data_IF_986995338309
#
_entry.id   IF_986995338309
#
_cell.length_a   1.000
_cell.length_b   1.000
_cell.length_c   1.000
_cell.angle_alpha   90.00
_cell.angle_beta   90.00
_cell.angle_gamma   90.00
#
_symmetry.space_group_name_H-M   'P 1'
#
loop_
_entity.id
_entity.type
_entity.pdbx_description
1 polymer ?
#
# COMPACT_ATOMS: atom_id res chain seq x y z
N UNK A 1 13.88 15.73 9.25
CA UNK A 1 13.12 15.35 8.12
C UNK A 1 13.68 16.25 6.96
N UNK A 2 14.13 14.90 6.34
CA UNK A 2 15.32 15.11 4.74
C UNK A 2 14.63 16.24 4.26
N UNK A 3 15.03 17.27 4.02
CA UNK A 3 14.32 18.53 2.67
C UNK A 3 14.26 18.23 1.28
N UNK A 4 13.35 18.00 0.58
CA UNK A 4 13.41 18.00 -0.94
C UNK A 4 14.11 18.48 -1.41
N UNK A 5 14.56 18.52 -2.60
CA UNK A 5 15.33 19.41 -3.64
C UNK A 5 14.48 19.95 -4.35
N UNK A 6 14.64 21.66 -4.21
CA UNK A 6 13.34 22.55 -4.96
C UNK A 6 13.75 23.69 -5.99
N UNK A 7 13.24 23.18 -7.66
CA UNK A 7 13.69 23.63 -8.36
C UNK A 7 13.55 24.99 -8.36
N UNK A 8 15.10 25.78 -8.56
CA UNK A 8 15.30 27.26 -8.67
C UNK A 8 14.29 28.21 -9.97
N UNK A 9 13.45 27.37 -10.95
CA UNK A 9 13.01 27.74 -11.84
C UNK A 9 11.80 27.86 -11.78
N UNK A 10 10.73 26.45 -11.03
CA UNK A 10 9.48 26.32 -11.31
C UNK A 10 9.23 26.20 -9.61
N UNK A 11 9.87 25.85 -8.79
CA UNK A 11 9.70 25.85 -7.07
C UNK A 11 9.15 24.41 -7.01
N UNK A 12 8.83 23.47 -7.84
CA UNK A 12 8.79 21.93 -7.40
C UNK A 12 9.82 21.21 -6.70
N UNK A 13 9.03 20.71 -5.40
CA UNK A 13 9.84 19.82 -4.85
C UNK A 13 10.31 18.80 -5.85
N UNK A 14 11.04 18.06 -5.75
CA UNK A 14 11.66 16.56 -6.35
C UNK A 14 12.42 16.09 -5.68
N UNK A 15 12.24 14.83 -5.33
CA UNK A 15 13.26 13.42 -4.99
C UNK A 15 14.58 13.88 -5.53
N UNK A 16 15.65 13.47 -5.37
CA UNK A 16 16.45 13.30 -6.47
C UNK A 16 16.85 12.07 -6.94
N UNK A 17 17.30 11.25 -7.90
CA UNK A 17 17.15 10.56 -8.38
C UNK A 17 17.93 9.03 -7.60
N UNK A 18 18.97 9.80 -7.07
CA UNK A 18 19.77 8.53 -5.92
C UNK A 18 18.51 8.30 -4.57
N UNK A 19 18.02 9.37 -4.23
CA UNK A 19 17.02 8.97 -3.56
C UNK A 19 15.98 8.28 -3.61
N UNK A 20 15.25 8.46 -4.69
CA UNK A 20 14.39 7.32 -5.57
C UNK A 20 14.93 5.91 -5.78
N UNK A 21 16.33 5.78 -6.15
CA UNK A 21 16.86 4.46 -6.57
C UNK A 21 16.56 4.00 -4.52
N UNK A 22 17.23 4.80 -3.80
CA UNK A 22 17.62 3.94 -1.90
C UNK A 22 15.69 3.68 -1.79
N UNK A 23 15.10 4.41 -2.26
CA UNK A 23 13.17 4.19 -1.92
C UNK A 23 12.90 2.63 -2.72
N UNK A 24 13.12 2.64 -3.57
CA UNK A 24 12.77 1.38 -4.71
C UNK A 24 13.51 0.29 -4.53
N UNK A 25 15.03 0.24 -3.88
CA UNK A 25 16.13 -0.70 -3.09
C UNK A 25 15.27 -1.20 -2.03
N UNK A 26 15.18 -0.33 -1.10
CA UNK A 26 14.32 -0.72 0.17
C UNK A 26 12.94 -1.56 0.15
N UNK A 27 12.08 -0.98 -0.90
CA UNK A 27 11.10 -1.73 -1.37
C UNK A 27 10.97 -2.98 -1.44
N UNK A 28 11.93 -3.15 -2.37
CA UNK A 28 12.16 -4.30 -2.97
C UNK A 28 13.16 -5.65 -1.71
N UNK A 29 13.61 -4.89 -0.89
CA UNK A 29 14.15 -5.45 -0.17
C UNK A 29 13.14 -5.82 0.95
N UNK A 30 12.03 -4.59 1.10
CA UNK A 30 10.91 -5.23 2.25
C UNK A 30 10.09 -6.12 1.41
N UNK A 31 9.88 -6.53 -0.24
CA UNK A 31 8.97 -7.22 -0.64
C UNK A 31 7.58 -6.56 -0.95
N UNK A 32 8.13 -5.13 -0.77
CA UNK A 32 6.45 -4.39 -1.05
C UNK A 32 6.30 -3.87 -2.06
N UNK A 33 7.67 -3.73 -3.13
CA UNK A 33 7.79 -2.80 -4.56
C UNK A 33 7.01 -3.74 -5.74
N UNK A 34 6.25 -3.00 -5.93
CA UNK A 34 5.05 -3.26 -7.43
C UNK A 34 4.01 -4.04 -6.62
N UNK A 35 3.89 -4.35 -4.85
CA UNK A 35 2.56 -5.31 -4.57
C UNK A 35 0.89 -3.94 -4.95
N UNK A 36 1.33 -2.97 -5.47
CA UNK A 36 0.25 -2.14 -5.22
C UNK A 36 -0.77 -2.61 -6.26
N UNK A 37 -2.22 -2.90 -6.02
CA UNK A 37 -2.96 -3.65 -7.03
C UNK A 37 -4.53 -2.37 -6.78
N UNK A 38 -4.83 -2.43 -7.99
CA UNK A 38 -6.46 -1.30 -8.42
C UNK A 38 -7.52 -3.01 -8.52
N UNK A 39 -8.25 -2.89 -7.66
CA UNK A 39 -9.27 -4.00 -7.49
C UNK A 39 -10.55 -3.41 -7.39
N UNK A 40 -11.65 -4.06 -7.77
CA UNK A 40 -13.12 -3.46 -7.64
C UNK A 40 -13.52 -4.00 -6.73
N UNK A 41 -14.37 -3.30 -5.70
CA UNK A 41 -15.21 -3.68 -4.66
C UNK A 41 -16.49 -4.81 -5.15
N UNK A 42 -16.94 -5.62 -5.00
CA UNK A 42 -17.70 -6.56 -5.28
C UNK A 42 -19.07 -6.58 -4.22
N UNK A 43 -20.07 -6.51 -4.59
CA UNK A 43 -21.37 -7.08 -3.32
C UNK A 43 -21.57 -8.53 -3.34
N UNK A 44 -21.68 -8.79 -2.13
CA UNK A 44 -22.11 -10.13 -1.53
C UNK A 44 -22.97 -9.83 -0.37
N UNK A 45 -24.18 -10.89 -1.21
CA UNK A 45 -25.53 -10.57 -0.39
C UNK A 45 -25.98 -8.49 0.18
N UNK A 46 -26.00 -8.88 1.53
CA UNK A 46 -26.04 -7.47 1.96
C UNK A 46 -24.79 -6.82 2.45
N UNK A 47 -23.32 -7.06 2.26
CA UNK A 47 -22.44 -6.48 1.87
C UNK A 47 -21.54 -6.34 0.73
N UNK A 48 -20.29 -5.86 1.25
CA UNK A 48 -19.42 -5.47 -0.02
C UNK A 48 -18.08 -6.75 0.48
N UNK A 49 -17.39 -7.08 -0.69
CA UNK A 49 -16.03 -8.01 -0.75
C UNK A 49 -15.26 -7.43 -1.56
N UNK A 50 -13.45 -7.26 -1.17
CA UNK A 50 -12.72 -6.89 -2.01
C UNK A 50 -11.86 -8.48 -1.98
N UNK A 51 -11.85 -8.41 -3.52
CA UNK A 51 -10.57 -9.68 -3.75
C UNK A 51 -9.54 -9.43 -2.93
N UNK A 52 -8.57 -10.20 -2.29
CA UNK A 52 -7.05 -9.82 -2.37
C UNK A 52 -6.42 -10.59 -3.23
N UNK A 53 -5.92 -10.14 -4.22
CA UNK A 53 -4.63 -10.63 -5.26
C UNK A 53 -3.78 -11.88 -4.09
N UNK A 54 -3.82 -12.87 -5.64
CA UNK A 54 -2.72 -13.90 -4.48
C UNK A 54 -0.95 -13.22 -4.23
N UNK A 55 -0.24 -12.24 -5.06
CA UNK A 55 0.81 -12.33 -4.48
C UNK A 55 0.49 -11.33 -2.77
N UNK A 56 -0.57 -10.48 -3.00
CA UNK A 56 -1.07 -9.62 -1.46
C UNK A 56 -1.46 -10.80 -0.70
N UNK A 57 -1.80 -11.37 -0.58
CA UNK A 57 -2.80 -12.57 0.17
C UNK A 57 -1.44 -13.21 0.97
N UNK A 58 -0.06 -13.78 0.06
CA UNK A 58 0.88 -14.21 0.64
C UNK A 58 1.70 -13.34 1.35
N UNK A 59 2.33 -12.20 0.55
CA UNK A 59 2.82 -11.15 1.26
C UNK A 59 1.89 -10.82 2.89
N UNK A 60 0.65 -10.67 3.12
CA UNK A 60 0.16 -10.62 4.18
C UNK A 60 0.18 -12.10 4.87
N UNK A 61 0.33 -12.82 4.21
CA UNK A 61 0.42 -14.15 5.03
C UNK A 61 -1.24 -14.80 5.46
N UNK A 62 -2.09 -14.06 4.26
CA UNK A 62 -3.63 -14.12 4.76
C UNK A 62 -4.00 -15.38 4.05
N UNK A 63 -4.95 -16.33 4.79
CA UNK A 63 -5.79 -17.67 4.09
C UNK A 63 -7.43 -17.34 3.92
N UNK A 64 -7.83 -18.07 3.37
CA UNK A 64 -9.59 -18.49 4.16
C UNK A 64 -9.65 -18.91 4.84
N UNK A 65 -10.67 -17.68 5.53
CA UNK A 65 -10.88 -17.92 6.94
C UNK A 65 -9.79 -17.49 8.16
N UNK A 66 -8.93 -16.46 7.80
CA UNK A 66 -7.91 -15.88 8.80
C UNK A 66 -8.90 -14.36 9.39
N UNK A 67 -9.05 -14.01 10.18
CA UNK A 67 -9.10 -13.04 10.94
C UNK A 67 -8.66 -11.86 10.65
N UNK A 68 -9.13 -10.48 10.42
CA UNK A 68 -8.90 -9.37 9.97
C UNK A 68 -9.42 -8.59 10.98
N UNK A 69 -8.87 -7.23 11.52
CA UNK A 69 -9.65 -6.22 11.58
C UNK A 69 -9.73 -5.16 10.98
N UNK A 70 -11.01 -4.39 10.87
CA UNK A 70 -10.96 -3.46 9.90
C UNK A 70 -11.29 -2.23 10.40
N UNK A 71 -10.04 -0.95 10.45
CA UNK A 71 -10.45 0.37 11.14
C UNK A 71 -10.58 0.85 10.04
N UNK A 72 -11.53 2.12 9.85
CA UNK A 72 -11.73 3.11 9.31
C UNK A 72 -10.36 3.89 10.09
N UNK A 73 -9.68 4.87 9.49
CA UNK A 73 -9.01 5.92 10.27
C UNK A 73 -9.30 7.64 9.61
N UNK A 74 -9.64 7.45 8.56
CA UNK A 74 -10.43 8.54 8.33
C UNK A 74 -11.32 8.54 7.23
N UNK A 75 -12.32 9.63 6.65
CA UNK A 75 -12.95 9.51 5.33
C UNK A 75 -12.56 9.00 4.31
N UNK A 76 -12.68 7.74 3.44
CA UNK A 76 -12.75 7.04 2.11
C UNK A 76 -11.05 6.34 2.49
N UNK A 77 -10.32 6.15 4.22
CA UNK A 77 -9.37 5.45 4.43
C UNK A 77 -9.70 4.47 5.53
N UNK A 78 -9.14 3.24 4.84
CA UNK A 78 -9.38 1.89 5.45
C UNK A 78 -8.05 1.49 5.72
N UNK A 79 -7.78 0.67 6.67
CA UNK A 79 -6.82 -0.25 7.54
C UNK A 79 -7.24 -1.53 7.61
N UNK A 80 -6.33 -2.35 7.61
CA UNK A 80 -6.80 -4.30 7.78
C UNK A 80 -5.54 -4.68 8.48
N UNK A 81 -5.70 -4.89 9.69
CA UNK A 81 -5.20 -5.45 10.85
C UNK A 81 -4.98 -7.17 10.18
N UNK A 82 -4.15 -8.01 10.04
CA UNK A 82 -4.15 -9.23 9.88
C UNK A 82 -3.64 -9.73 11.68
N UNK A 83 -4.92 -10.47 11.87
CA UNK A 83 -4.82 -10.90 13.60
C UNK A 83 -3.84 -12.04 13.35
N UNK A 84 -2.50 -12.68 13.93
CA UNK A 84 -2.01 -13.17 14.42
C UNK A 84 -2.25 -13.95 15.49
#
# INVERSE_FOLDING_TARGET
MRKGAVCTSCGDEYISDVVWEEIEKKTEELGLFGLERKVKVRKSGNSLAITLPPDIADFLGVKAQTLVSLLPLERGKLEIHVSK
#
